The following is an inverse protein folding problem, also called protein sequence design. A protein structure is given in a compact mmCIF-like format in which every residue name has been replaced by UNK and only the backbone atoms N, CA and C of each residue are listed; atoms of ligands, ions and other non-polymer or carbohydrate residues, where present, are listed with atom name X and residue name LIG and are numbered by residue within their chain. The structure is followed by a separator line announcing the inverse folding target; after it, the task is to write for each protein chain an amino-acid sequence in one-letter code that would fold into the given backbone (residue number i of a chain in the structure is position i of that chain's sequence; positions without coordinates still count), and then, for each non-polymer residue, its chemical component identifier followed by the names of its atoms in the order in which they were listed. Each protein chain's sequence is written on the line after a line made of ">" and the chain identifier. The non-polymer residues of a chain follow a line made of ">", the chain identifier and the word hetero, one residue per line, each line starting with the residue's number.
data_IF_020547942523
#
_entry.id   IF_020547942523
#
_cell.length_a   1.000
_cell.length_b   1.000
_cell.length_c   1.000
_cell.angle_alpha   90.00
_cell.angle_beta   90.00
_cell.angle_gamma   90.00
#
_symmetry.space_group_name_H-M   'P 1'
#
loop_
_entity.id
_entity.type
_entity.pdbx_description
1 polymer ?
#
# COMPACT_ATOMS: atom_id res chain seq x y z
N UNK A 1 -25.37 13.76 -0.89
CA UNK A 1 -24.43 14.32 -1.11
C UNK A 1 -23.74 13.38 -1.75
N UNK A 2 -23.05 13.16 -2.78
CA UNK A 2 -22.19 11.96 -3.15
C UNK A 2 -20.84 12.73 -3.03
N UNK A 3 -20.42 12.30 -1.99
CA UNK A 3 -18.78 12.48 -2.25
C UNK A 3 -18.01 11.76 -2.82
N UNK A 4 -17.62 12.42 -3.77
CA UNK A 4 -16.51 11.76 -4.75
C UNK A 4 -15.28 11.31 -4.36
N UNK A 5 -15.10 10.02 -4.29
CA UNK A 5 -14.45 9.32 -3.70
C UNK A 5 -13.49 9.67 -4.53
N UNK A 6 -12.10 10.64 -4.46
CA UNK A 6 -11.23 10.80 -5.25
C UNK A 6 -10.53 9.53 -5.30
N UNK A 7 -10.15 8.35 -6.34
CA UNK A 7 -9.88 7.26 -6.47
C UNK A 7 -8.33 8.20 -7.24
N UNK A 8 -7.40 7.68 -7.09
CA UNK A 8 -5.97 7.50 -8.21
C UNK A 8 -5.58 6.47 -8.59
N UNK A 9 -5.31 6.17 -9.58
CA UNK A 9 -5.69 5.03 -10.27
C UNK A 9 -3.75 5.21 -11.28
N UNK A 10 -2.72 4.67 -10.87
CA UNK A 10 -1.64 4.41 -11.97
C UNK A 10 -1.59 3.13 -12.14
N UNK A 11 -1.11 2.54 -13.41
CA UNK A 11 -0.84 1.14 -14.12
C UNK A 11 0.08 1.23 -14.44
N UNK A 12 1.01 0.48 -14.20
CA UNK A 12 3.01 0.22 -15.30
C UNK A 12 3.27 1.17 -15.42
N UNK A 13 3.66 2.27 -14.42
CA UNK A 13 4.16 3.55 -14.59
C UNK A 13 4.48 3.73 -13.60
N UNK A 14 6.23 3.36 -13.46
CA UNK A 14 6.84 3.84 -11.77
C UNK A 14 7.37 5.34 -11.76
N UNK A 15 7.34 6.19 -12.84
CA UNK A 15 7.58 7.62 -12.38
C UNK A 15 6.30 8.40 -12.31
N UNK A 16 5.08 8.03 -12.62
CA UNK A 16 3.65 8.51 -12.13
C UNK A 16 3.84 8.09 -10.98
N UNK A 17 3.65 7.09 -10.37
CA UNK A 17 3.66 6.53 -9.13
C UNK A 17 3.89 7.17 -8.08
N UNK A 18 5.59 6.94 -8.58
CA UNK A 18 6.44 8.06 -7.73
C UNK A 18 6.20 9.33 -7.09
N UNK A 19 5.63 10.66 -8.21
CA UNK A 19 5.48 11.86 -8.17
C UNK A 19 4.30 11.54 -7.66
N UNK A 20 2.83 10.72 -7.55
CA UNK A 20 1.58 10.56 -6.88
C UNK A 20 2.39 10.76 -5.19
N UNK A 21 3.02 9.82 -4.80
CA UNK A 21 3.77 9.37 -3.38
C UNK A 21 4.07 10.31 -3.35
N UNK A 22 5.31 10.91 -3.54
CA UNK A 22 5.79 12.26 -3.53
C UNK A 22 5.19 13.39 -3.05
N UNK A 23 3.79 13.76 -3.77
CA UNK A 23 2.89 14.78 -3.86
C UNK A 23 1.27 14.68 -3.17
N UNK A 24 1.46 12.99 -2.25
CA UNK A 24 0.44 12.70 -1.82
C UNK A 24 -0.39 13.79 -0.84
N UNK A 25 0.36 14.62 -0.42
CA UNK A 25 -0.06 15.97 0.48
C UNK A 25 -1.26 16.49 -0.32
N UNK A 26 -1.13 16.76 -1.94
CA UNK A 26 -1.94 17.28 -2.82
C UNK A 26 -3.43 17.21 -2.61
N UNK A 27 -3.85 15.81 -2.23
CA UNK A 27 -5.08 14.83 -2.45
C UNK A 27 -5.44 14.74 -0.87
N UNK A 28 -5.60 16.16 -0.10
CA UNK A 28 -6.00 15.66 0.86
C UNK A 28 -7.12 15.05 1.68
N UNK A 29 -8.23 14.65 0.52
CA UNK A 29 -9.33 13.77 0.03
C UNK A 29 -9.28 12.23 -0.22
N UNK A 30 -8.00 12.26 -1.07
CA UNK A 30 -8.14 10.76 -1.23
C UNK A 30 -8.33 9.88 -0.47
N UNK A 31 -9.24 8.65 -0.95
CA UNK A 31 -9.63 7.40 -0.09
C UNK A 31 -8.83 6.26 -0.82
N UNK A 32 -8.63 6.17 -2.04
CA UNK A 32 -8.35 5.03 -2.48
C UNK A 32 -7.13 5.24 -3.47
N UNK A 33 -5.97 4.68 -3.39
CA UNK A 33 -4.69 4.67 -4.52
C UNK A 33 -4.59 3.23 -5.16
N UNK A 34 -4.47 3.13 -6.01
CA UNK A 34 -4.37 1.99 -6.88
C UNK A 34 -2.87 2.04 -8.04
N UNK A 35 -2.09 1.23 -7.26
CA UNK A 35 -0.75 1.82 -7.92
C UNK A 35 -0.03 -0.12 -8.53
N UNK A 36 -0.89 -0.35 -9.45
CA UNK A 36 -0.62 -1.81 -9.82
C UNK A 36 0.58 -1.74 -10.93
N UNK A 37 2.09 -2.91 -10.68
CA UNK A 37 2.69 -3.01 -11.94
C UNK A 37 3.88 -2.14 -12.14
N UNK A 38 3.67 -1.15 -10.73
CA UNK A 38 4.80 -0.15 -11.11
C UNK A 38 6.21 0.02 -10.71
N UNK A 39 6.47 -1.52 -10.13
CA UNK A 39 8.09 -1.35 -10.03
C UNK A 39 8.25 -0.73 -8.55
N UNK A 40 7.27 -0.55 -8.10
CA UNK A 40 7.72 -0.21 -6.61
C UNK A 40 8.15 -1.28 -5.57
N UNK A 41 8.87 -0.28 -4.91
CA UNK A 41 9.83 -1.57 -3.51
C UNK A 41 9.41 -0.72 -1.82
N UNK A 42 9.61 -1.18 -1.04
CA UNK A 42 9.20 -1.06 -0.01
C UNK A 42 10.21 0.36 0.69
N UNK A 43 11.11 0.99 -0.02
CA UNK A 43 12.23 2.30 -0.15
C UNK A 43 11.18 3.39 -0.82
N UNK A 44 10.45 3.07 -2.02
CA UNK A 44 9.99 3.90 -3.09
C UNK A 44 8.14 4.47 -1.77
N UNK A 45 8.21 3.45 -1.12
CA UNK A 45 7.32 3.48 0.21
C UNK A 45 7.47 4.14 0.91
N UNK A 46 8.81 4.32 1.50
CA UNK A 46 9.29 4.84 2.68
C UNK A 46 9.48 6.41 2.36
N UNK A 47 9.61 6.66 1.20
CA UNK A 47 10.05 7.76 0.69
C UNK A 47 8.82 8.89 0.73
N UNK A 48 7.63 8.48 0.92
CA UNK A 48 6.33 9.33 1.39
C UNK A 48 6.94 10.40 2.40
N UNK A 49 6.58 11.29 2.05
CA UNK A 49 6.91 12.47 3.40
C UNK A 49 5.81 12.71 4.34
N UNK A 50 5.27 12.55 4.01
CA UNK A 50 3.74 12.45 4.96
C UNK A 50 2.78 11.54 4.94
N UNK A 51 2.14 11.55 6.54
CA UNK A 51 0.98 10.22 6.43
C UNK A 51 -0.20 10.76 5.78
N UNK A 52 -0.78 9.77 4.72
CA UNK A 52 -1.55 10.36 4.39
C UNK A 52 -2.99 9.20 5.30
N UNK A 53 -3.67 10.38 6.06
CA UNK A 53 -4.79 9.60 6.96
C UNK A 53 -6.16 9.49 6.48
N UNK A 54 -5.88 9.66 5.34
CA UNK A 54 -7.45 9.73 4.67
C UNK A 54 -7.33 8.60 3.97
N UNK A 55 -6.71 7.94 2.99
CA UNK A 55 -6.65 6.67 2.76
C UNK A 55 -7.00 5.45 3.40
N UNK A 56 -7.34 4.62 2.48
CA UNK A 56 -8.19 3.58 3.48
C UNK A 56 -8.14 2.33 2.30
N UNK A 57 -8.06 2.47 1.22
CA UNK A 57 -8.18 1.90 -0.28
C UNK A 57 -6.64 1.47 -0.58
N UNK A 58 -6.10 0.43 -0.66
CA UNK A 58 -4.87 0.52 -1.43
C UNK A 58 -4.72 -0.72 -2.18
N UNK A 59 -4.34 -0.65 -3.60
CA UNK A 59 -3.69 -1.81 -4.39
C UNK A 59 -2.82 -1.59 -4.60
N UNK A 60 -1.58 -2.74 -4.30
CA UNK A 60 -0.27 -2.48 -5.02
C UNK A 60 0.02 -4.02 -5.16
N UNK A 61 -0.90 -4.32 -6.27
CA UNK A 61 -0.55 -5.60 -7.22
C UNK A 61 0.04 -5.39 -8.35
N UNK A 62 1.27 -6.46 -7.98
CA UNK A 62 2.42 -6.85 -8.94
C UNK A 62 3.53 -5.43 -8.91
N UNK A 63 3.57 -5.08 -7.68
CA UNK A 63 4.92 -4.46 -7.58
C UNK A 63 5.92 -5.67 -6.53
N UNK A 64 7.28 -4.82 -6.45
CA UNK A 64 8.34 -5.14 -5.94
C UNK A 64 8.15 -5.66 -4.36
N UNK A 65 7.48 -5.54 -3.71
CA UNK A 65 7.37 -5.18 -2.22
C UNK A 65 7.76 -6.27 -1.49
N UNK A 66 8.61 -6.59 -0.43
CA UNK A 66 9.09 -7.39 0.65
C UNK A 66 8.45 -7.61 1.64
N UNK A 67 8.23 -6.39 2.55
CA UNK A 67 8.24 -6.17 4.29
C UNK A 67 7.66 -4.89 4.20
N UNK A 68 6.13 -4.62 3.24
CA UNK A 68 5.80 -3.14 3.56
C UNK A 68 5.24 -2.78 4.87
N UNK A 69 4.97 -3.36 5.54
CA UNK A 69 3.88 -3.49 7.06
C UNK A 69 4.01 -2.11 7.58
N UNK A 70 5.03 -1.84 8.14
CA UNK A 70 5.68 -0.95 9.28
C UNK A 70 5.28 0.38 8.62
N UNK A 71 5.96 0.84 7.26
CA UNK A 71 5.73 1.99 6.27
C UNK A 71 4.42 2.01 5.91
N UNK A 72 3.71 0.73 5.25
CA UNK A 72 1.95 1.46 5.51
C UNK A 72 1.49 1.73 6.47
N UNK A 73 1.90 1.24 7.89
CA UNK A 73 1.50 1.62 9.16
C UNK A 73 1.74 2.91 9.41
N UNK A 74 3.00 3.64 9.06
CA UNK A 74 3.40 4.51 9.57
C UNK A 74 2.97 6.04 8.21
N UNK A 75 2.74 5.76 6.97
CA UNK A 75 2.31 6.16 5.80
C UNK A 75 0.99 6.58 5.56
N UNK A 76 0.13 5.20 5.96
CA UNK A 76 -1.23 5.17 5.80
C UNK A 76 -1.41 4.87 6.65
N UNK A 77 -2.10 5.47 7.87
CA UNK A 77 -2.48 4.98 9.52
C UNK A 77 -3.80 4.33 9.66
N UNK A 78 -4.92 5.25 8.66
CA UNK A 78 -6.40 4.57 8.23
C UNK A 78 -6.53 3.49 7.08
N UNK A 79 -5.32 2.73 6.76
CA UNK A 79 -5.71 1.52 5.61
C UNK A 79 -6.49 0.25 5.94
N UNK A 80 -7.64 0.20 5.73
CA UNK A 80 -8.67 -1.05 6.16
C UNK A 80 -8.29 -1.73 4.99
N UNK A 81 -8.33 -1.39 3.51
CA UNK A 81 -8.32 -2.54 2.67
C UNK A 81 -6.80 -2.92 1.94
N UNK A 82 -5.88 -4.04 1.63
CA UNK A 82 -5.33 -3.58 1.28
C UNK A 82 -5.23 -4.91 -0.08
N UNK A 83 -4.50 -4.59 -1.46
CA UNK A 83 -4.06 -5.91 -2.27
C UNK A 83 -3.28 -5.82 -3.19
N UNK A 84 -2.36 -6.78 -2.29
CA UNK A 84 -0.68 -7.17 -2.66
C UNK A 84 -0.39 -8.59 -3.36
N UNK A 85 -1.56 -8.82 -4.12
CA UNK A 85 -1.24 -10.20 -4.93
C UNK A 85 -0.40 -9.69 -6.18
N UNK A 86 0.59 -10.76 -6.46
CA UNK A 86 1.35 -10.97 -7.61
C UNK A 86 3.13 -9.97 -7.10
N UNK A 87 2.96 -9.68 -5.97
CA UNK A 87 4.14 -9.21 -5.02
C UNK A 87 5.21 -10.70 -4.91
N UNK A 88 5.63 -11.45 -5.93
CA UNK A 88 6.09 -12.27 -5.76
C UNK A 88 7.13 -13.04 -4.18
N UNK A 89 7.85 -11.94 -3.89
CA UNK A 89 9.06 -11.50 -2.46
C UNK A 89 8.23 -11.11 -1.08
N UNK A 90 6.53 -10.91 -1.52
CA UNK A 90 6.56 -10.43 -0.23
C UNK A 90 5.82 -11.62 0.99
N UNK A 91 6.42 -10.57 2.13
CA UNK A 91 7.25 -11.75 3.18
C UNK A 91 6.10 -11.79 4.67
N UNK A 92 5.25 -12.63 5.05
CA UNK A 92 4.95 -12.46 6.14
C UNK A 92 5.59 -12.77 7.41
N UNK A 93 6.79 -13.21 7.63
CA UNK A 93 7.13 -13.67 8.47
C UNK A 93 7.18 -12.70 9.70
N UNK A 94 6.99 -13.50 11.00
CA UNK A 94 6.77 -12.30 12.36
C UNK A 94 8.01 -12.17 13.38
N UNK A 95 8.86 -11.31 12.19
CA UNK A 95 9.73 -10.85 13.12
C UNK A 95 9.05 -9.62 14.04
N UNK A 96 8.93 -9.34 15.16
CA UNK A 96 8.01 -8.50 15.86
C UNK A 96 7.75 -6.72 15.44
N UNK A 97 8.50 -6.53 14.08
CA UNK A 97 8.68 -5.63 14.06
C UNK A 97 8.81 -4.80 12.51
N UNK A 98 8.15 -6.63 11.50
CA UNK A 98 7.67 -6.49 10.41
C UNK A 98 6.58 -7.25 10.41
N UNK A 99 5.52 -7.43 11.10
CA UNK A 99 4.69 -8.61 10.88
C UNK A 99 3.57 -7.46 10.49
N UNK A 100 2.98 -8.23 9.27
CA UNK A 100 1.34 -7.79 9.00
C UNK A 100 0.42 -7.14 10.19
N UNK A 101 0.71 -7.63 11.48
CA UNK A 101 0.06 -7.27 12.93
C UNK A 101 -0.02 -5.30 12.99
N UNK A 102 0.85 -5.07 12.71
CA UNK A 102 1.00 -3.64 12.84
C UNK A 102 0.06 -2.42 12.45
N UNK A 103 -0.41 -3.03 11.42
CA UNK A 103 -1.57 -2.82 10.57
C UNK A 103 -3.12 -2.92 10.96
N UNK A 104 -3.07 -2.66 12.43
CA UNK A 104 -4.31 -2.63 13.35
C UNK A 104 -5.94 -1.95 12.64
N UNK A 105 -5.73 -1.66 11.66
CA UNK A 105 -7.00 -1.01 11.19
C UNK A 105 -7.46 -1.62 10.11
N UNK A 106 -6.82 -3.23 9.53
CA UNK A 106 -6.67 -3.77 8.55
C UNK A 106 -8.04 -4.73 8.88
N UNK A 107 -8.95 -4.74 8.18
CA UNK A 107 -9.89 -5.90 7.99
C UNK A 107 -9.61 -6.47 6.91
N UNK A 108 -9.22 -6.36 5.53
CA UNK A 108 -9.17 -7.30 4.88
C UNK A 108 -7.72 -7.02 4.17
N UNK A 109 -6.85 -8.23 3.59
CA UNK A 109 -5.99 -8.19 2.51
C UNK A 109 -6.02 -9.37 1.71
N UNK A 110 -5.77 -8.74 0.62
CA UNK A 110 -5.56 -9.99 -0.77
C UNK A 110 -4.09 -9.99 -0.86
N UNK A 111 -3.92 -11.47 -0.63
CA UNK A 111 -2.27 -11.95 -1.05
C UNK A 111 -2.40 -13.02 -1.98
N UNK A 112 -1.52 -13.78 -2.70
CA UNK A 112 -1.41 -14.66 -3.53
C UNK A 112 -1.63 -16.19 -2.25
N UNK A 113 -1.92 -17.02 -2.48
CA UNK A 113 -2.73 -18.20 -1.81
C UNK A 113 -1.15 -19.22 -1.47
N UNK A 114 -0.51 -18.91 -2.43
CA UNK A 114 1.00 -19.38 -1.65
C UNK A 114 1.46 -18.68 -1.04
N UNK A 115 1.73 -17.77 -0.49
CA UNK A 115 2.25 -16.85 0.34
C UNK A 115 1.72 -17.22 2.03
N UNK A 116 0.22 -17.97 2.09
CA UNK A 116 -0.37 -18.21 3.00
C UNK A 116 0.34 -19.86 3.68
N UNK A 117 0.64 -20.45 2.94
CA UNK A 117 1.20 -21.70 2.65
C UNK A 117 2.42 -21.91 4.07
N UNK A 118 3.24 -20.89 4.17
CA UNK A 118 3.95 -20.72 4.90
C UNK A 118 3.77 -20.00 6.41
N UNK A 119 2.63 -20.17 7.06
CA UNK A 119 2.51 -19.54 8.22
C UNK A 119 2.14 -21.08 8.83
#
# INVERSE_FOLDING_TARGET
>A
MTSEVLDIEIVEDRNRAIEILRNMWNYPRLQSLHLEGCHLDDTDLAAVAFAAGTVKYVCLRGNDLIRPWKVLKEKLPELIYLDCRRNIHLNFDTDSHHDITVLENLERIHVDVHLLKNR
#
